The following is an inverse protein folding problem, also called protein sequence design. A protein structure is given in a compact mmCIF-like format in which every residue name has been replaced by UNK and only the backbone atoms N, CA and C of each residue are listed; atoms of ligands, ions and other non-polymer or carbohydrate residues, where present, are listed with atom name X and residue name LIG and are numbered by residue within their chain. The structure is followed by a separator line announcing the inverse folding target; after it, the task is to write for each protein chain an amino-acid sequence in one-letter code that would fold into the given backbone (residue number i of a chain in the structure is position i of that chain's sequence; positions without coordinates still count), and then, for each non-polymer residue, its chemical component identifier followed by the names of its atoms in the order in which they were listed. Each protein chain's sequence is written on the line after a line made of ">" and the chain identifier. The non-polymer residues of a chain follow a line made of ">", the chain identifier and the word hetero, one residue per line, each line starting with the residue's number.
data_IF_449749101731
#
_entry.id   IF_449749101731
#
_cell.length_a   1.000
_cell.length_b   1.000
_cell.length_c   1.000
_cell.angle_alpha   90.00
_cell.angle_beta   90.00
_cell.angle_gamma   90.00
#
_symmetry.space_group_name_H-M   'P 1'
#
loop_
_entity.id
_entity.type
_entity.pdbx_description
1 polymer ?
#
# COMPACT_ATOMS: atom_id res chain seq x y z
N UNK A 1 12.01 -4.67 -26.02
CA UNK A 1 11.92 -3.14 -26.22
C UNK A 1 11.17 -3.01 -24.91
N UNK A 2 11.58 -1.87 -24.15
CA UNK A 2 10.93 -1.17 -23.12
C UNK A 2 9.51 -0.75 -23.99
N UNK A 3 8.32 -0.85 -22.68
CA UNK A 3 7.05 -0.45 -22.70
C UNK A 3 7.16 1.10 -22.59
N UNK A 4 6.50 1.51 -23.03
CA UNK A 4 6.63 3.22 -22.94
C UNK A 4 5.71 3.15 -21.89
N UNK A 5 5.85 4.77 -20.96
CA UNK A 5 5.33 4.76 -19.31
C UNK A 5 3.92 4.60 -19.33
N UNK A 6 3.38 5.46 -20.72
CA UNK A 6 1.99 5.66 -21.06
C UNK A 6 1.45 4.12 -21.15
N UNK A 7 1.95 2.70 -21.84
CA UNK A 7 1.69 1.77 -22.23
C UNK A 7 1.59 1.02 -20.30
N UNK A 8 2.64 1.20 -19.81
CA UNK A 8 2.76 0.78 -18.42
C UNK A 8 1.76 1.50 -17.60
N UNK A 9 1.10 2.44 -17.84
CA UNK A 9 0.22 2.69 -17.00
C UNK A 9 -1.12 2.46 -17.49
N UNK A 10 -1.66 2.18 -18.41
CA UNK A 10 -2.69 2.12 -19.64
C UNK A 10 -2.80 0.20 -18.96
N UNK A 11 -1.75 -0.47 -18.72
CA UNK A 11 -1.99 -1.67 -18.24
C UNK A 11 -1.92 -2.06 -16.66
N UNK A 12 -1.55 -1.14 -16.15
CA UNK A 12 -1.79 -0.86 -14.75
C UNK A 12 -3.51 -0.84 -14.31
N UNK A 13 -3.71 0.54 -15.17
CA UNK A 13 -5.33 0.87 -15.35
C UNK A 13 -6.17 -0.31 -15.57
N UNK A 14 -5.90 -1.45 -16.66
CA UNK A 14 -6.46 -2.48 -17.24
C UNK A 14 -6.86 -3.22 -16.47
N UNK A 15 -5.82 -4.10 -15.31
CA UNK A 15 -5.04 -4.84 -14.62
C UNK A 15 -5.92 -5.14 -13.34
N UNK A 16 -5.87 -3.41 -12.84
CA UNK A 16 -6.89 -3.05 -12.04
C UNK A 16 -8.64 -2.93 -12.01
N UNK A 17 -8.96 -2.41 -13.18
CA UNK A 17 -10.04 -2.34 -13.71
C UNK A 17 -10.59 -4.03 -13.93
N UNK A 18 -9.92 -4.91 -14.48
CA UNK A 18 -10.03 -6.63 -14.40
C UNK A 18 -10.28 -7.20 -13.37
N UNK A 19 -9.68 -6.46 -12.02
CA UNK A 19 -9.58 -7.32 -10.79
C UNK A 19 -11.20 -6.36 -10.11
N UNK A 20 -12.00 -5.34 -10.20
CA UNK A 20 -12.39 -4.83 -9.85
C UNK A 20 -14.14 -5.15 -9.39
N UNK A 21 -14.23 -6.16 -10.11
CA UNK A 21 -15.45 -6.70 -10.03
C UNK A 21 -15.86 -7.65 -9.06
N UNK A 22 -14.38 -8.46 -8.68
CA UNK A 22 -13.83 -9.21 -7.69
C UNK A 22 -13.42 -8.85 -6.08
N UNK A 23 -13.57 -7.60 -6.21
CA UNK A 23 -13.30 -6.99 -5.15
C UNK A 23 -14.55 -6.89 -4.30
N UNK A 24 -14.63 -7.36 -2.89
CA UNK A 24 -15.53 -7.11 -1.97
C UNK A 24 -15.40 -5.73 -0.70
N UNK A 25 -16.17 -5.29 0.23
CA UNK A 25 -15.99 -4.73 1.07
C UNK A 25 -15.77 -5.72 2.59
N UNK A 26 -14.21 -5.40 2.75
CA UNK A 26 -14.36 -6.20 4.23
C UNK A 26 -15.03 -5.79 5.28
N UNK A 27 -15.45 -6.81 5.86
CA UNK A 27 -16.08 -6.90 7.35
C UNK A 27 -15.46 -7.13 8.43
N UNK A 28 -14.26 -7.15 8.59
CA UNK A 28 -13.21 -6.92 9.69
C UNK A 28 -12.93 -5.37 9.63
N UNK A 29 -12.89 -5.51 11.23
CA UNK A 29 -12.20 -3.76 11.83
C UNK A 29 -11.39 -3.09 11.02
N UNK A 30 -12.00 -1.82 10.47
CA UNK A 30 -11.21 -0.73 9.94
C UNK A 30 -10.01 -0.32 10.93
N UNK A 31 -9.34 0.23 9.76
CA UNK A 31 -8.12 1.14 10.46
C UNK A 31 -8.60 2.25 10.86
N UNK A 32 -7.76 2.44 12.30
CA UNK A 32 -7.71 3.20 13.12
C UNK A 32 -7.26 4.53 13.11
N UNK A 33 -6.41 4.78 11.65
CA UNK A 33 -6.16 5.53 11.15
C UNK A 33 -5.98 5.97 9.10
N UNK A 34 -5.91 7.00 8.75
CA UNK A 34 -5.53 7.23 6.84
C UNK A 34 -4.51 6.71 6.71
N UNK A 35 -4.76 5.77 5.94
CA UNK A 35 -3.46 5.49 5.13
C UNK A 35 -2.70 6.73 4.75
N UNK A 36 -1.30 6.92 5.41
CA UNK A 36 -0.48 7.93 4.93
C UNK A 36 -0.22 7.98 2.69
N UNK A 37 -0.15 6.70 2.26
CA UNK A 37 0.11 6.64 1.05
C UNK A 37 -0.80 7.64 0.15
N UNK A 38 -2.07 6.99 0.88
CA UNK A 38 -3.43 6.98 -0.37
C UNK A 38 -3.74 8.63 0.56
N UNK A 39 -3.70 8.73 1.51
CA UNK A 39 -4.08 9.99 1.62
C UNK A 39 -3.95 11.51 1.12
N UNK A 40 -4.58 11.92 0.65
CA UNK A 40 -3.55 13.21 -0.12
C UNK A 40 -3.12 13.29 -1.26
N UNK A 41 -2.85 11.61 -1.78
CA UNK A 41 -2.03 11.49 -2.72
C UNK A 41 -2.56 12.10 -4.46
N UNK A 42 -1.40 12.40 -5.01
CA UNK A 42 -1.72 12.85 -6.33
C UNK A 42 -2.18 12.06 -7.32
N UNK A 43 -1.52 10.86 -7.31
CA UNK A 43 -2.25 9.76 -7.97
C UNK A 43 -3.64 9.40 -7.95
N UNK A 44 -4.02 9.36 -6.91
CA UNK A 44 -5.64 8.78 -6.38
C UNK A 44 -6.04 10.72 -7.01
N UNK A 45 -5.81 11.32 -6.79
CA UNK A 45 -6.47 13.02 -7.29
C UNK A 45 -6.73 12.96 -8.94
N UNK A 46 -5.55 12.62 -9.60
CA UNK A 46 -5.60 12.21 -11.35
C UNK A 46 -6.30 11.41 -11.63
N UNK A 47 -6.49 10.18 -10.36
CA UNK A 47 -7.19 9.29 -11.21
C UNK A 47 -8.60 9.35 -10.58
N UNK A 48 -8.78 10.39 -9.79
CA UNK A 48 -10.80 11.03 -9.54
C UNK A 48 -11.05 9.76 -8.47
N UNK A 49 -10.32 9.37 -7.60
CA UNK A 49 -10.56 8.21 -6.59
C UNK A 49 -10.37 9.20 -5.64
N UNK A 50 -9.91 10.37 -4.96
CA UNK A 50 -9.65 11.08 -3.63
C UNK A 50 -10.85 11.34 -2.62
N UNK A 51 -12.16 11.26 -2.58
CA UNK A 51 -12.76 11.25 -1.74
C UNK A 51 -14.04 10.37 -1.23
N UNK A 52 -14.89 9.10 -2.17
CA UNK A 52 -15.53 8.50 -1.92
C UNK A 52 -15.40 7.28 -2.40
N UNK A 53 -14.44 6.65 -2.40
CA UNK A 53 -13.88 5.31 -2.62
C UNK A 53 -13.63 4.44 -1.77
N UNK A 54 -13.93 3.17 -1.65
CA UNK A 54 -13.62 2.64 -0.66
C UNK A 54 -11.61 2.10 -0.60
N UNK A 55 -11.03 2.68 0.88
CA UNK A 55 -9.61 2.57 0.68
C UNK A 55 -8.95 1.37 -0.34
N UNK A 56 -9.76 0.04 0.13
CA UNK A 56 -8.96 -1.13 -0.17
C UNK A 56 -8.89 -0.85 -1.81
N UNK A 57 -9.96 -0.41 -2.59
CA UNK A 57 -9.97 0.33 -4.09
C UNK A 57 -8.97 1.19 -4.39
N UNK A 58 -9.03 2.05 -3.99
CA UNK A 58 -7.79 3.19 -4.19
C UNK A 58 -6.58 2.40 -3.52
N UNK A 59 -6.24 1.39 -3.09
CA UNK A 59 -5.17 1.24 -2.66
C UNK A 59 -4.72 -0.17 -3.83
N UNK A 60 -5.38 -0.44 -4.50
CA UNK A 60 -5.22 -1.04 -5.68
C UNK A 60 -4.98 -0.80 -6.61
N UNK A 61 -5.22 0.61 -7.19
CA UNK A 61 -4.57 1.02 -8.08
C UNK A 61 -3.59 1.94 -7.97
N UNK A 62 -3.32 2.60 -6.54
CA UNK A 62 -2.03 2.88 -6.12
C UNK A 62 -0.84 2.38 -6.05
N UNK A 63 -0.79 1.17 -5.44
CA UNK A 63 0.11 0.22 -5.50
C UNK A 63 1.16 -0.43 -6.97
N UNK A 64 -0.14 -0.24 -7.58
CA UNK A 64 0.31 -0.56 -8.90
C UNK A 64 0.80 0.16 -9.65
N UNK A 65 0.44 1.53 -9.65
CA UNK A 65 1.35 2.63 -10.26
C UNK A 65 2.00 3.42 -9.66
N UNK A 66 2.60 2.98 -8.03
CA UNK A 66 3.85 2.82 -7.38
C UNK A 66 4.66 2.38 -8.22
N UNK A 67 4.54 1.14 -8.16
CA UNK A 67 5.35 -0.23 -9.23
C UNK A 67 5.82 0.33 -9.99
N UNK A 68 5.40 0.94 -10.84
CA UNK A 68 6.05 1.85 -12.03
C UNK A 68 6.61 2.78 -11.84
N UNK A 69 6.53 3.64 -10.75
CA UNK A 69 7.26 4.97 -10.52
C UNK A 69 8.61 4.32 -10.07
N UNK A 70 8.66 3.53 -9.20
CA UNK A 70 9.79 2.68 -7.96
C UNK A 70 10.68 2.37 -9.07
N UNK A 71 9.88 1.22 -10.41
CA UNK A 71 10.90 0.82 -11.49
C UNK A 71 11.73 1.51 -12.40
N UNK A 72 10.73 2.85 -12.26
CA UNK A 72 11.69 3.78 -13.70
C UNK A 72 12.69 4.34 -12.49
N UNK A 73 12.15 4.59 -11.60
CA UNK A 73 13.09 5.13 -10.98
C UNK A 73 14.79 4.57 -10.15
N UNK A 74 14.58 3.03 -10.28
CA UNK A 74 15.57 2.36 -10.30
C UNK A 74 16.30 2.05 -11.32
N UNK A 75 15.58 2.00 -12.61
CA UNK A 75 16.77 1.64 -13.86
C UNK A 75 17.48 3.22 -14.10
N UNK A 76 16.80 4.32 -13.42
CA UNK A 76 17.50 5.95 -13.69
C UNK A 76 18.31 5.79 -12.40
N UNK A 77 18.34 5.13 -11.58
CA UNK A 77 19.42 5.13 -10.66
C UNK A 77 20.80 4.21 -10.98
N UNK A 78 20.29 3.19 -11.30
CA UNK A 78 21.18 2.00 -12.35
C UNK A 78 22.09 2.43 -13.09
N UNK A 79 21.47 3.05 -14.01
CA UNK A 79 22.13 3.66 -15.01
C UNK A 79 22.93 5.02 -15.01
N UNK A 80 22.96 5.77 -13.91
CA UNK A 80 23.34 7.34 -14.04
C UNK A 80 23.34 7.65 -12.87
N UNK A 81 23.44 7.16 -11.38
CA UNK A 81 23.84 7.38 -10.48
C UNK A 81 24.56 6.07 -9.25
N UNK A 82 25.96 5.53 -10.04
CA UNK A 82 26.58 4.79 -9.69
C UNK A 82 27.29 4.71 -8.10
N UNK A 83 27.27 5.77 -7.23
CA UNK A 83 27.62 6.00 -6.11
C UNK A 83 26.33 5.77 -5.44
N UNK A 84 25.15 6.18 -5.80
CA UNK A 84 23.65 5.84 -4.69
C UNK A 84 23.80 4.46 -5.05
N UNK A 85 23.60 3.69 -6.23
CA UNK A 85 23.99 2.39 -6.51
C UNK A 85 24.48 1.22 -5.87
N UNK A 86 25.78 1.37 -5.99
CA UNK A 86 26.87 0.91 -4.95
C UNK A 86 26.44 1.07 -3.28
N UNK A 87 25.52 1.95 -3.12
CA UNK A 87 25.37 2.24 -2.00
C UNK A 87 24.44 1.20 -1.35
N UNK A 88 22.86 1.41 -2.00
CA UNK A 88 22.12 0.71 -2.50
C UNK A 88 22.09 -0.72 -2.41
N UNK A 89 23.17 -1.03 -3.36
CA UNK A 89 23.47 -2.73 -3.43
C UNK A 89 24.41 -2.98 -2.02
N UNK A 90 25.10 -2.50 -1.42
CA UNK A 90 25.44 -2.78 -0.09
C UNK A 90 24.99 -2.92 0.89
N UNK A 91 23.79 -1.83 1.02
CA UNK A 91 22.72 -1.83 2.21
C UNK A 91 21.62 -2.93 1.56
N UNK A 92 21.59 -3.68 0.20
CA UNK A 92 20.68 -4.57 -0.15
C UNK A 92 21.37 -6.20 0.38
N UNK A 93 22.91 -6.10 0.28
CA UNK A 93 23.80 -7.12 0.95
C UNK A 93 23.74 -7.29 2.14
N UNK A 94 23.67 -6.45 3.12
CA UNK A 94 23.52 -6.08 4.43
C UNK A 94 22.55 -6.91 4.66
N UNK A 95 21.35 -6.43 4.04
CA UNK A 95 20.04 -6.52 4.39
C UNK A 95 19.52 -8.24 4.36
N UNK A 96 20.35 -8.79 2.97
CA UNK A 96 20.42 -10.16 2.71
C UNK A 96 21.10 -10.65 4.06
N UNK A 97 21.84 -10.43 4.60
CA UNK A 97 22.13 -11.18 5.97
C UNK A 97 21.79 -11.97 7.56
N UNK A 98 20.45 -10.77 7.24
CA UNK A 98 19.63 -10.76 8.11
C UNK A 98 18.34 -11.80 8.08
N UNK A 99 18.44 -12.68 9.30
CA UNK A 99 17.58 -14.34 9.10
C UNK A 99 16.18 -13.09 9.43
N UNK A 100 16.12 -12.47 10.41
CA UNK A 100 14.77 -11.66 11.12
C UNK A 100 14.96 -10.63 10.71
N UNK A 101 13.46 -10.15 9.64
CA UNK A 101 12.94 -9.30 9.05
C UNK A 101 11.89 -8.59 9.69
N UNK A 102 11.29 -8.28 10.40
CA UNK A 102 9.98 -8.20 10.81
C UNK A 102 8.56 -7.19 9.96
N UNK A 103 9.32 -6.39 9.42
CA UNK A 103 8.98 -5.54 8.19
C UNK A 103 8.83 -6.01 6.78
N UNK A 104 9.54 -6.70 6.76
CA UNK A 104 9.26 -7.53 4.93
C UNK A 104 8.30 -8.48 4.89
N UNK A 105 7.61 -8.66 3.45
CA UNK A 105 6.54 -8.95 3.09
C UNK A 105 5.28 -9.37 4.04
N UNK A 106 4.99 -7.48 4.84
CA UNK A 106 4.24 -6.90 4.89
C UNK A 106 3.14 -6.67 3.62
N UNK A 107 1.50 -7.04 4.26
CA UNK A 107 1.07 -6.08 3.02
C UNK A 107 1.08 -4.61 3.22
N UNK A 108 0.61 -3.71 2.17
CA UNK A 108 1.09 -2.74 1.99
C UNK A 108 0.40 -1.25 2.82
N UNK A 109 -0.89 -2.33 3.41
CA UNK A 109 -1.28 -1.94 4.76
C UNK A 109 -0.44 -1.52 5.59
N UNK A 110 0.53 -2.50 6.68
CA UNK A 110 1.18 -2.47 7.39
C UNK A 110 2.51 -1.98 6.91
N UNK A 111 2.85 -1.53 5.99
CA UNK A 111 4.33 -1.46 5.33
C UNK A 111 4.62 0.35 5.98
N UNK A 112 5.56 0.51 7.08
CA UNK A 112 5.60 1.56 7.74
C UNK A 112 4.60 1.94 8.68
N UNK A 113 4.61 0.97 9.39
CA UNK A 113 3.35 0.71 10.79
C UNK A 113 4.44 0.77 11.63
N UNK A 114 4.40 1.35 12.88
CA UNK A 114 5.38 1.13 14.39
C UNK A 114 5.33 -0.87 14.74
N UNK A 115 6.20 -1.29 14.43
CA UNK A 115 6.60 -2.61 15.20
C UNK A 115 6.23 -2.65 16.43
N UNK A 116 6.32 -2.35 17.39
CA UNK A 116 5.89 -2.14 18.56
C UNK A 116 5.12 -1.03 19.07
N UNK A 117 3.98 -1.21 20.01
CA UNK A 117 3.46 0.14 20.49
C UNK A 117 4.10 0.71 21.40
N UNK A 118 3.82 1.91 22.41
CA UNK A 118 4.20 2.92 22.98
C UNK A 118 4.23 2.17 24.06
N UNK A 119 4.97 1.64 25.06
CA UNK A 119 5.08 0.86 26.39
C UNK A 119 4.33 1.86 27.77
N UNK A 120 3.43 0.85 28.30
CA UNK A 120 3.02 2.09 29.37
C UNK A 120 3.93 2.35 30.65
N UNK A 121 3.68 3.47 31.27
CA UNK A 121 4.71 3.45 32.44
C UNK A 121 4.52 2.61 33.77
N UNK A 122 5.59 1.88 33.75
CA UNK A 122 5.58 1.20 34.67
C UNK A 122 5.43 -0.53 34.05
N UNK A 123 4.87 -0.90 33.37
CA UNK A 123 5.02 -2.18 32.61
C UNK A 123 5.83 -2.17 31.45
N UNK A 124 6.88 -1.85 31.28
CA UNK A 124 7.89 -1.66 30.15
C UNK A 124 8.25 -3.36 29.41
N UNK A 125 8.33 -3.70 27.91
CA UNK A 125 8.05 -4.85 27.34
C UNK A 125 9.34 -5.61 27.81
N UNK A 126 9.03 -6.97 27.55
CA UNK A 126 10.56 -7.42 28.17
C UNK A 126 11.75 -7.46 27.29
N UNK A 127 11.27 -8.11 25.89
CA UNK A 127 11.80 -7.80 24.58
C UNK A 127 10.50 -6.94 23.40
N UNK A 128 11.08 -6.28 22.45
CA UNK A 128 10.39 -5.73 21.82
C UNK A 128 10.78 -5.92 19.84
N UNK A 129 9.65 -6.35 19.18
CA UNK A 129 9.86 -6.77 17.42
C UNK A 129 11.14 -6.11 17.30
N UNK A 130 11.04 -4.71 17.25
CA UNK A 130 12.29 -3.76 17.07
C UNK A 130 13.63 -3.51 18.19
N UNK A 131 13.64 -4.17 18.92
CA UNK A 131 14.79 -4.54 19.89
C UNK A 131 15.74 -5.68 19.27
N UNK A 132 15.03 -6.85 19.07
CA UNK A 132 14.95 -8.09 18.57
C UNK A 132 15.75 -7.93 16.92
N UNK A 133 15.04 -7.12 16.23
CA UNK A 133 16.03 -6.37 14.62
C UNK A 133 17.12 -5.68 14.99
N UNK A 134 17.03 -5.02 15.64
CA UNK A 134 18.48 -4.22 16.51
C UNK A 134 19.14 -5.24 16.52
N UNK A 135 19.63 -5.74 17.79
CA UNK A 135 19.81 -6.96 17.86
C UNK A 135 20.58 -7.65 16.44
N UNK A 136 19.87 -7.96 15.73
CA UNK A 136 20.35 -8.81 14.36
C UNK A 136 20.88 -7.82 13.56
N UNK A 137 20.71 -6.53 13.29
CA UNK A 137 21.42 -5.74 12.74
C UNK A 137 22.98 -5.39 13.00
N UNK A 138 23.20 -5.44 14.86
CA UNK A 138 23.87 -4.64 15.48
C UNK A 138 25.51 -6.23 15.29
N UNK A 139 25.03 -7.70 14.91
CA UNK A 139 25.40 -8.35 14.56
C UNK A 139 26.17 -8.25 13.05
N UNK A 140 25.86 -7.39 12.36
CA UNK A 140 26.45 -7.52 10.92
C UNK A 140 27.57 -6.23 10.62
N UNK A 141 28.91 -6.86 10.56
CA UNK A 141 29.63 -5.67 10.54
C UNK A 141 29.67 -4.26 10.25
N UNK A 142 29.85 -3.24 10.45
CA UNK A 142 29.46 -1.86 9.81
C UNK A 142 30.36 -1.40 8.47
N UNK A 143 29.82 -1.24 7.79
CA UNK A 143 30.50 -0.45 6.79
C UNK A 143 31.69 0.58 7.23
N UNK A 144 32.47 0.98 6.31
CA UNK A 144 33.45 1.80 6.23
C UNK A 144 33.11 3.01 6.52
N UNK A 145 33.30 4.23 7.16
CA UNK A 145 32.65 5.90 6.96
C UNK A 145 33.12 6.43 6.04
N UNK A 146 32.48 6.68 4.76
CA UNK A 146 32.49 7.46 3.47
C UNK A 146 33.58 8.73 3.88
N UNK A 147 34.26 9.20 2.70
CA UNK A 147 34.74 10.44 3.07
C UNK A 147 33.96 11.75 2.73
N UNK A 148 34.27 12.99 3.07
CA UNK A 148 33.15 13.79 3.40
C UNK A 148 32.74 14.42 1.58
N UNK A 149 33.89 14.18 0.36
CA UNK A 149 33.41 14.07 -0.29
C UNK A 149 32.66 13.19 -1.09
N UNK A 150 32.55 11.88 -0.78
CA UNK A 150 31.33 10.80 -1.25
C UNK A 150 30.48 10.85 -0.32
N UNK A 151 30.22 11.73 0.78
CA UNK A 151 28.82 12.20 1.31
C UNK A 151 28.34 13.20 0.41
N UNK A 152 29.35 13.92 0.06
CA UNK A 152 28.80 15.30 -1.15
C UNK A 152 28.11 14.95 -2.01
N UNK A 153 28.73 13.90 -3.04
CA UNK A 153 28.59 12.96 -3.51
C UNK A 153 27.50 12.55 -3.90
N UNK A 154 26.96 11.43 -2.88
CA UNK A 154 26.19 10.93 -2.40
C UNK A 154 24.92 11.65 -2.10
N UNK A 155 24.50 12.71 -1.54
CA UNK A 155 23.53 13.78 -1.37
C UNK A 155 23.15 14.51 -2.60
N UNK A 156 24.02 14.68 -3.39
CA UNK A 156 23.84 15.16 -4.96
C UNK A 156 22.99 14.20 -5.70
N UNK A 157 23.64 12.78 -5.81
CA UNK A 157 22.73 12.04 -6.68
C UNK A 157 21.58 11.41 -5.89
N UNK A 158 21.33 11.33 -4.64
CA UNK A 158 19.87 11.39 -4.28
C UNK A 158 19.34 12.55 -4.33
N UNK A 159 19.42 13.73 -4.55
CA UNK A 159 19.04 14.93 -4.79
C UNK A 159 17.98 14.23 -6.55
N UNK A 160 19.61 14.00 -7.07
CA UNK A 160 19.02 13.45 -8.89
C UNK A 160 17.70 12.64 -8.92
N UNK A 161 17.97 11.87 -7.63
CA UNK A 161 16.69 10.62 -8.04
C UNK A 161 15.68 11.10 -7.63
N UNK A 162 15.70 11.77 -6.23
CA UNK A 162 14.14 12.65 -6.31
C UNK A 162 13.98 13.38 -7.40
N UNK A 163 14.21 14.26 -8.22
CA UNK A 163 13.92 14.96 -8.93
C UNK A 163 13.14 14.39 -10.23
N UNK A 164 14.42 12.85 -10.39
CA UNK A 164 13.72 12.26 -11.17
C UNK A 164 12.54 10.97 -10.73
N UNK A 165 12.28 11.05 -9.64
CA UNK A 165 10.87 10.84 -9.20
C UNK A 165 9.72 11.68 -9.10
N UNK A 166 10.04 12.56 -8.91
CA UNK A 166 9.21 14.08 -9.01
C UNK A 166 8.59 13.98 -10.30
N UNK A 167 9.59 13.92 -11.53
CA UNK A 167 9.08 14.42 -13.19
C UNK A 167 8.43 13.27 -13.72
N UNK A 168 8.66 11.62 -13.00
CA UNK A 168 7.66 10.50 -13.47
C UNK A 168 6.51 10.38 -12.65
N UNK A 169 6.23 10.51 -11.19
CA UNK A 169 5.34 11.18 -10.45
C UNK A 169 4.31 11.71 -11.34
N UNK A 170 4.60 13.01 -12.24
CA UNK A 170 3.79 13.98 -12.31
C UNK A 170 3.68 13.53 -14.01
N UNK A 171 4.12 12.89 -14.64
CA UNK A 171 3.69 12.08 -16.33
C UNK A 171 2.36 11.49 -15.87
N UNK A 172 3.22 10.40 -15.02
CA UNK A 172 2.21 9.39 -14.31
C UNK A 172 0.90 9.77 -14.19
N UNK A 173 0.79 10.91 -13.37
CA UNK A 173 -0.37 11.61 -13.00
C UNK A 173 -1.08 12.47 -14.58
N UNK A 174 -0.25 12.66 -15.49
CA UNK A 174 -0.80 13.46 -16.69
C UNK A 174 -1.75 12.25 -17.34
N UNK A 175 -0.52 11.00 -17.69
CA UNK A 175 -1.41 9.90 -18.20
C UNK A 175 -2.85 9.45 -17.32
N UNK A 176 -2.95 9.26 -16.03
CA UNK A 176 -4.10 8.87 -15.49
C UNK A 176 -5.32 9.73 -15.58
N UNK A 177 -4.88 11.18 -15.55
CA UNK A 177 -6.06 12.15 -16.65
C UNK A 177 -6.92 11.44 -17.50
N UNK A 178 -6.05 11.27 -17.98
CA UNK A 178 -6.98 10.56 -19.80
C UNK A 178 -7.65 9.24 -19.18
N UNK A 179 -7.35 8.29 -18.00
CA UNK A 179 -8.24 7.26 -17.53
C UNK A 179 -9.18 7.94 -16.67
N UNK A 180 -9.60 8.56 -16.06
CA UNK A 180 -10.58 8.96 -15.01
C UNK A 180 -11.81 8.88 -15.28
N UNK A 181 -12.42 9.28 -16.39
CA UNK A 181 -13.92 8.81 -16.80
C UNK A 181 -14.26 7.39 -16.83
N UNK A 182 -12.89 6.17 -17.23
CA UNK A 182 -13.16 4.80 -17.15
C UNK A 182 -13.20 4.72 -16.01
N UNK A 183 -12.35 4.95 -14.91
CA UNK A 183 -11.62 4.19 -13.73
C UNK A 183 -13.05 5.08 -12.84
N UNK A 184 -13.91 6.13 -12.85
CA UNK A 184 -14.91 6.33 -12.48
C UNK A 184 -15.95 5.34 -12.69
N UNK A 185 -16.23 5.01 -14.48
CA UNK A 185 -17.78 4.69 -14.65
C UNK A 185 -17.87 2.99 -14.08
N UNK A 186 -16.23 2.67 -13.91
CA UNK A 186 -16.30 1.15 -13.46
C UNK A 186 -16.19 1.47 -11.74
N UNK A 187 -15.65 1.99 -11.26
CA UNK A 187 -16.40 2.36 -10.01
C UNK A 187 -18.00 2.35 -9.54
N UNK A 188 -18.54 3.13 -10.53
CA UNK A 188 -20.07 3.20 -10.31
C UNK A 188 -20.42 1.82 -10.31
N UNK A 189 -20.21 1.44 -11.72
CA UNK A 189 -20.66 -0.11 -11.97
C UNK A 189 -20.23 -1.61 -11.13
N UNK A 190 -19.10 -1.42 -10.18
CA UNK A 190 -18.46 -2.70 -9.78
C UNK A 190 -18.73 -2.11 -7.88
N UNK A 191 -18.28 -0.82 -7.69
CA UNK A 191 -17.56 -0.43 -6.01
C UNK A 191 -19.17 -0.15 -5.31
N UNK A 192 -19.85 0.66 -6.03
CA UNK A 192 -20.96 1.25 -5.49
C UNK A 192 -22.39 0.08 -5.16
N UNK A 193 -22.01 -0.71 -5.90
CA UNK A 193 -23.58 -1.99 -5.83
C UNK A 193 -23.71 -3.06 -4.64
N UNK A 194 -21.86 -3.07 -4.46
CA UNK A 194 -21.44 -4.03 -3.56
C UNK A 194 -21.31 -3.10 -2.30
N UNK A 195 -21.27 -1.89 -2.18
CA UNK A 195 -21.07 -1.07 -0.85
C UNK A 195 -22.90 -1.56 -0.51
N UNK A 196 -23.73 -0.74 -1.39
CA UNK A 196 -25.19 -1.10 -1.29
C UNK A 196 -25.58 -2.16 -0.97
N UNK A 197 -25.56 -3.47 -1.32
CA UNK A 197 -25.66 -4.30 -1.26
C UNK A 197 -25.20 -5.00 0.49
N UNK A 198 -23.49 -5.04 0.80
CA UNK A 198 -23.34 -4.68 2.55
C UNK A 198 -24.46 -3.83 3.19
N UNK A 199 -24.40 -2.78 2.88
CA UNK A 199 -25.52 -1.82 3.66
C UNK A 199 -26.69 -2.26 4.19
N UNK A 200 -27.67 -2.69 2.84
CA UNK A 200 -29.21 -3.52 3.08
C UNK A 200 -28.91 -4.95 3.79
N UNK A 201 -27.41 -5.41 3.75
CA UNK A 201 -27.36 -6.81 4.51
C UNK A 201 -27.63 -6.40 6.04
N UNK A 202 -26.68 -4.99 6.24
CA UNK A 202 -26.31 -4.66 7.79
C UNK A 202 -27.67 -3.93 8.34
N UNK A 203 -28.55 -3.66 7.33
CA UNK A 203 -29.84 -2.56 8.05
C UNK A 203 -30.91 -4.01 8.06
N UNK A 204 -30.82 -5.14 7.39
CA UNK A 204 -31.73 -6.32 7.98
C UNK A 204 -31.35 -7.03 9.13
N UNK A 205 -30.08 -7.12 9.31
CA UNK A 205 -29.51 -7.78 10.44
C UNK A 205 -29.80 -6.62 12.24
N UNK A 206 -29.31 -5.42 11.90
CA UNK A 206 -30.27 -4.44 13.07
C UNK A 206 -31.57 -4.31 12.83
N UNK A 207 -32.23 -4.36 11.88
CA UNK A 207 -33.97 -4.56 12.10
C UNK A 207 -34.45 -5.68 12.62
N UNK A 208 -33.83 -6.75 12.45
CA UNK A 208 -34.23 -8.33 13.27
C UNK A 208 -32.77 -8.67 14.12
N UNK A 209 -32.49 -8.08 15.50
CA UNK A 209 -31.33 -8.39 15.81
C UNK A 209 -31.59 -9.99 16.37
N UNK A 210 -32.61 -10.35 16.56
CA UNK A 210 -32.97 -11.79 17.16
C UNK A 210 -34.04 -12.90 16.50
N UNK A 211 -34.04 -12.40 15.46
CA UNK A 211 -34.65 -13.40 14.68
C UNK A 211 -33.79 -15.29 14.62
N UNK A 212 -33.77 -15.88 15.36
CA UNK A 212 -33.08 -17.03 15.71
C UNK A 212 -33.69 -17.61 14.03
N UNK A 213 -32.33 -18.29 13.45
CA UNK A 213 -32.48 -19.40 12.35
C UNK A 213 -34.01 -19.74 12.43
N UNK A 214 -35.04 -20.07 11.78
CA UNK A 214 -36.08 -20.75 12.07
C UNK A 214 -35.77 -22.20 12.36
N UNK A 215 -36.02 -22.79 13.41
CA UNK A 215 -35.19 -24.18 13.48
C UNK A 215 -36.78 -24.93 12.70
N UNK A 216 -36.29 -25.83 11.56
CA UNK A 216 -37.06 -26.12 10.57
C UNK A 216 -37.85 -27.30 11.06
N UNK A 217 -38.69 -27.17 12.61
CA UNK A 217 -39.34 -28.15 13.35
C UNK A 217 -40.02 -28.00 15.16
N UNK A 218 -40.67 -27.37 14.94
CA UNK A 218 -41.47 -27.48 15.31
C UNK A 218 -42.98 -27.42 14.84
N UNK A 219 -43.64 -28.98 15.51
CA UNK A 219 -45.21 -28.71 15.09
C UNK A 219 -46.11 -28.27 16.24
N UNK A 220 -47.20 -26.95 15.63
CA UNK A 220 -47.46 -26.85 16.44
C UNK A 220 -48.91 -27.35 17.23
N UNK A 221 -48.68 -26.85 18.16
CA UNK A 221 -49.76 -27.52 19.55
C UNK A 221 -51.02 -26.39 19.57
N UNK A 222 -52.23 -27.40 19.45
CA UNK A 222 -53.48 -26.32 19.13
C UNK A 222 -54.07 -25.52 20.51
N UNK A 223 -54.40 -24.48 20.68
CA UNK A 223 -54.51 -23.63 21.91
C UNK A 223 -56.08 -24.31 23.00
N UNK A 224 -56.00 -24.65 23.93
CA UNK A 224 -56.77 -24.62 25.10
C UNK A 224 -56.77 -23.49 25.57
#
# INVERSE_FOLDING_TARGET
>A
MERSLETQVSQAVDTWLRWLPRWEPATHRGRVAPCRRCFGSPVLSAAGLGSDVPHGVQHGLSTRVKTIVDHAVAEYTARNLPMLQAELDQQAERNRIRSYRPAEGLEPEFEGLPLDPDPDPGSPFLFTLSGLAAEEEAAIPALPPLSDEAKAALRQEVGLADDYANMIGREVCAILLHHRLRIQAAVAQYVEPQIAAMLEELTRTLDAPFEAPADPGEPGLPNL
#
